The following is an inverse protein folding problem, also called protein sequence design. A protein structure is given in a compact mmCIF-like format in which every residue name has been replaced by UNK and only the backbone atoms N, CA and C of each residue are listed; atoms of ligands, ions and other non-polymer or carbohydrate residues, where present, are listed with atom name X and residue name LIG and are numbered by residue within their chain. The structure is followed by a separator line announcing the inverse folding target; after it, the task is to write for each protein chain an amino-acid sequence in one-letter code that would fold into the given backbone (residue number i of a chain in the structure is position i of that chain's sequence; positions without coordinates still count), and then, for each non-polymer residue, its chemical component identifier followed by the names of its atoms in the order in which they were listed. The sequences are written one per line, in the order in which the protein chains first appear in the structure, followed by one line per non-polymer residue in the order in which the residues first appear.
data_IF_068857807734
#
_entry.id   IF_068857807734
#
_cell.length_a   1.000
_cell.length_b   1.000
_cell.length_c   1.000
_cell.angle_alpha   90.00
_cell.angle_beta   90.00
_cell.angle_gamma   90.00
#
_symmetry.space_group_name_H-M   'P 1'
#
loop_
_entity.id
_entity.type
_entity.pdbx_description
1 polymer ?
#
# COMPACT_ATOMS: atom_id res chain seq x y z
N UNK A 1 -5.04 1.47 10.03
CA UNK A 1 -6.30 1.11 8.56
C UNK A 1 -7.61 2.13 8.50
N UNK A 2 -8.67 1.99 9.96
CA UNK A 2 -9.61 2.60 9.85
C UNK A 2 -9.04 4.50 9.32
N UNK A 3 -8.63 5.04 9.80
CA UNK A 3 -7.92 6.14 10.18
C UNK A 3 -7.44 6.63 8.51
N UNK A 4 -6.99 5.49 8.10
CA UNK A 4 -6.53 6.45 6.48
C UNK A 4 -7.38 6.26 5.68
N UNK A 5 -8.16 5.30 5.60
CA UNK A 5 -9.39 5.14 4.42
C UNK A 5 -10.27 6.15 4.86
N UNK A 6 -10.60 6.84 5.97
CA UNK A 6 -11.71 7.82 6.51
C UNK A 6 -10.96 8.87 5.96
N UNK A 7 -9.63 9.34 6.09
CA UNK A 7 -8.97 10.16 5.61
C UNK A 7 -9.04 10.18 3.91
N UNK A 8 -8.38 9.28 3.44
CA UNK A 8 -8.92 9.39 1.91
C UNK A 8 -10.47 9.59 1.01
N UNK A 9 -11.47 9.43 2.00
CA UNK A 9 -12.61 9.91 1.51
C UNK A 9 -13.47 11.48 2.47
N UNK A 10 -12.67 11.68 2.84
CA UNK A 10 -13.03 13.14 3.79
C UNK A 10 -13.27 14.25 2.65
N UNK A 11 -11.93 14.30 1.69
CA UNK A 11 -12.62 15.61 0.87
C UNK A 11 -14.00 15.40 0.14
N UNK A 12 -14.69 14.24 0.26
CA UNK A 12 -15.74 14.13 -0.29
C UNK A 12 -17.07 15.11 0.64
N UNK A 13 -16.74 14.68 1.91
CA UNK A 13 -17.10 15.87 3.22
C UNK A 13 -16.95 17.08 3.08
N UNK A 14 -16.03 17.42 3.15
CA UNK A 14 -15.66 18.67 3.11
C UNK A 14 -16.00 19.80 1.65
N UNK A 15 -15.92 18.68 0.81
CA UNK A 15 -16.73 19.39 -0.53
C UNK A 15 -18.34 19.80 -0.08
N UNK A 16 -18.42 18.57 0.72
CA UNK A 16 -20.22 19.02 0.52
C UNK A 16 -20.32 19.66 2.02
N UNK A 17 -19.81 20.36 2.78
CA UNK A 17 -19.89 20.68 4.30
C UNK A 17 -19.35 22.16 3.80
N UNK A 18 -18.40 22.72 3.29
CA UNK A 18 -17.77 23.60 3.25
C UNK A 18 -17.12 24.50 1.40
N UNK A 19 -17.71 23.67 0.77
CA UNK A 19 -17.79 23.83 -0.44
C UNK A 19 -19.03 24.64 -1.18
N UNK A 20 -18.68 26.37 -2.02
CA UNK A 20 -19.69 26.46 -3.05
C UNK A 20 -19.16 26.12 -3.75
N UNK A 21 -20.02 25.95 -5.20
CA UNK A 21 -19.89 25.50 -6.24
C UNK A 21 -20.27 26.08 -7.43
N UNK A 22 -20.02 26.68 -8.46
CA UNK A 22 -20.43 27.78 -9.62
C UNK A 22 -22.57 27.44 -9.38
N UNK A 23 -23.26 26.64 -8.80
CA UNK A 23 -24.38 26.36 -8.91
C UNK A 23 -25.27 26.67 -7.66
N UNK A 24 -24.05 27.11 -6.32
CA UNK A 24 -24.53 27.24 -4.81
C UNK A 24 -23.70 26.05 -4.18
N UNK A 25 -23.92 25.89 -2.82
CA UNK A 25 -23.71 24.88 -1.89
C UNK A 25 -23.55 23.75 -2.59
N UNK A 26 -22.58 22.78 -2.48
CA UNK A 26 -22.65 21.32 -2.81
C UNK A 26 -23.48 20.18 -2.06
N UNK A 27 -24.62 20.68 -0.82
CA UNK A 27 -25.76 20.09 -0.41
C UNK A 27 -26.91 20.22 -0.77
N UNK A 28 -26.92 21.18 -1.46
CA UNK A 28 -28.22 21.63 -2.28
C UNK A 28 -28.53 20.80 -3.55
N UNK A 29 -27.59 20.51 -4.14
CA UNK A 29 -26.84 19.69 -5.27
C UNK A 29 -27.14 18.11 -5.04
N UNK A 30 -26.78 17.14 -3.79
CA UNK A 30 -26.25 16.25 -3.67
C UNK A 30 -27.30 15.84 -2.31
N UNK A 31 -27.99 14.80 -2.15
CA UNK A 31 -28.63 14.34 -1.33
C UNK A 31 -27.76 13.90 -0.04
N UNK A 32 -27.67 14.01 1.44
CA UNK A 32 -26.65 13.82 2.60
C UNK A 32 -27.22 11.89 2.30
N UNK A 33 -27.92 11.45 1.61
CA UNK A 33 -27.92 10.02 1.73
C UNK A 33 -27.01 9.48 0.52
N UNK A 34 -27.07 10.10 -0.80
CA UNK A 34 -26.29 9.89 -1.69
C UNK A 34 -24.51 9.77 -1.25
N UNK A 35 -24.24 11.19 -0.39
CA UNK A 35 -23.07 11.29 0.08
C UNK A 35 -22.55 10.32 1.17
N UNK A 36 -23.34 9.72 1.72
CA UNK A 36 -23.09 8.44 2.81
C UNK A 36 -23.13 7.19 1.88
N UNK A 37 -24.06 6.74 0.92
CA UNK A 37 -23.70 5.73 0.02
C UNK A 37 -22.10 5.86 -0.87
N UNK A 38 -22.08 6.83 -1.56
CA UNK A 38 -20.41 6.45 -2.28
C UNK A 38 -19.47 6.81 -1.15
N UNK A 39 -19.89 7.11 0.39
CA UNK A 39 -18.65 7.28 0.87
C UNK A 39 -18.26 5.56 1.88
N UNK A 40 -19.50 4.90 1.68
CA UNK A 40 -19.58 3.77 1.85
C UNK A 40 -18.94 2.81 0.95
N UNK A 41 -19.48 3.05 -0.19
CA UNK A 41 -19.15 2.14 -1.00
C UNK A 41 -17.36 2.07 -1.29
N UNK A 42 -16.81 3.38 -1.22
CA UNK A 42 -15.55 3.90 -1.45
C UNK A 42 -14.27 3.94 -0.35
N UNK A 43 -15.25 3.39 1.18
CA UNK A 43 -14.73 2.63 2.41
C UNK A 43 -14.82 1.32 2.12
N UNK A 44 -15.75 0.41 1.29
CA UNK A 44 -15.75 -0.80 0.97
C UNK A 44 -14.67 -1.46 0.05
N UNK A 45 -14.60 -0.79 -0.80
CA UNK A 45 -13.45 -0.66 -2.15
C UNK A 45 -11.95 -0.37 -1.45
N UNK A 46 -11.68 0.76 -0.83
CA UNK A 46 -10.48 0.67 -0.11
C UNK A 46 -9.89 -0.53 0.90
N UNK A 47 -11.20 -1.22 1.71
CA UNK A 47 -11.22 -2.64 2.67
C UNK A 47 -10.74 -3.26 1.95
N UNK A 48 -11.35 -3.59 0.66
CA UNK A 48 -11.08 -5.08 -0.09
C UNK A 48 -9.99 -5.01 -0.65
N UNK A 49 -9.35 -3.52 -0.94
CA UNK A 49 -7.80 -3.58 -1.99
C UNK A 49 -7.06 -3.79 -0.76
N UNK A 50 -6.52 -3.59 0.57
CA UNK A 50 -6.22 -3.73 1.95
C UNK A 50 -6.11 -5.14 1.92
N UNK A 51 -7.13 -5.67 1.78
CA UNK A 51 -7.36 -7.48 2.75
C UNK A 51 -6.05 -8.27 1.51
N UNK A 52 -5.99 -8.00 0.33
CA UNK A 52 -4.94 -9.06 0.23
C UNK A 52 -3.79 -8.53 0.34
N UNK A 53 -3.33 -7.62 1.25
CA UNK A 53 -1.80 -7.16 1.21
C UNK A 53 -1.29 -7.72 2.35
N UNK A 54 -1.44 -8.35 3.20
CA UNK A 54 -0.97 -8.96 4.56
C UNK A 54 0.26 -9.69 4.47
N UNK A 55 1.30 -9.30 4.58
CA UNK A 55 1.89 -8.91 5.61
C UNK A 55 2.86 -7.39 5.48
N UNK A 56 2.32 -7.10 3.99
CA UNK A 56 2.63 -5.85 3.38
C UNK A 56 2.00 -4.63 3.80
N UNK A 57 2.12 -3.37 3.99
CA UNK A 57 1.80 -2.25 4.80
C UNK A 57 0.20 -2.29 3.94
N UNK A 58 -0.84 -1.91 4.26
CA UNK A 58 -2.32 -1.29 3.53
C UNK A 58 -1.80 -0.68 2.17
N UNK A 59 -2.82 -0.46 1.16
CA UNK A 59 -2.62 0.32 0.30
C UNK A 59 -3.14 1.97 0.71
N UNK A 60 -3.94 1.89 1.54
CA UNK A 60 -4.43 2.72 2.10
C UNK A 60 -4.13 3.38 3.14
N UNK A 61 -3.20 2.91 3.88
CA UNK A 61 -2.30 3.49 4.52
C UNK A 61 -0.74 4.61 3.63
N UNK A 62 -0.31 3.80 2.59
CA UNK A 62 0.16 4.27 1.60
C UNK A 62 -0.14 5.57 1.12
N UNK A 63 -1.40 5.52 0.53
CA UNK A 63 -2.30 6.65 -0.14
C UNK A 63 -2.24 7.84 1.23
N UNK A 64 -2.37 7.22 2.39
CA UNK A 64 -2.51 8.55 3.27
C UNK A 64 -1.09 9.16 3.35
N UNK A 65 -0.26 8.83 3.31
CA UNK A 65 1.14 8.84 3.83
C UNK A 65 1.64 9.96 2.64
N UNK A 66 0.91 9.65 1.57
CA UNK A 66 1.08 10.79 -0.12
C UNK A 66 0.33 11.11 0.48
N UNK A 67 -1.08 11.25 0.71
CA UNK A 67 -1.36 12.54 0.67
C UNK A 67 -1.27 13.36 1.98
N UNK A 68 -0.74 13.24 3.00
CA UNK A 68 -0.33 13.77 4.05
C UNK A 68 1.06 14.59 3.35
N UNK A 69 1.88 13.93 2.52
CA UNK A 69 3.16 14.45 1.75
C UNK A 69 2.63 15.84 1.15
N UNK A 70 1.80 15.64 0.20
CA UNK A 70 0.76 16.43 -0.40
C UNK A 70 0.62 17.32 0.13
N UNK A 71 -0.36 17.54 1.22
CA UNK A 71 -1.00 18.43 1.74
C UNK A 71 0.42 19.64 2.64
N UNK A 72 1.40 18.57 3.00
CA UNK A 72 2.74 19.57 3.36
C UNK A 72 3.08 20.37 2.40
N UNK A 73 3.47 19.71 1.13
CA UNK A 73 4.44 20.20 -0.23
C UNK A 73 2.77 21.44 -0.19
N UNK A 74 1.92 21.53 -0.79
CA UNK A 74 0.83 22.34 -1.61
C UNK A 74 0.24 23.79 -0.13
N UNK A 75 0.79 23.47 1.19
CA UNK A 75 0.18 24.12 2.55
C UNK A 75 1.39 25.48 2.42
N UNK A 76 2.16 25.62 1.16
CA UNK A 76 3.21 26.54 0.88
C UNK A 76 2.21 27.65 0.13
N UNK A 77 0.77 26.92 -0.16
CA UNK A 77 -0.16 27.86 -1.17
C UNK A 77 -0.94 28.76 0.08
N UNK A 78 -0.58 28.95 1.37
CA UNK A 78 -1.10 29.79 2.27
C UNK A 78 -0.20 31.10 2.52
N UNK A 79 0.89 30.86 1.90
CA UNK A 79 1.99 32.48 1.59
C UNK A 79 1.44 32.89 0.59
N UNK A 80 0.62 32.64 -0.67
CA UNK A 80 0.45 33.18 -1.73
C UNK A 80 -1.25 34.06 -1.52
N UNK A 81 -1.66 33.35 -0.11
CA UNK A 81 -3.08 33.69 0.17
C UNK A 81 -3.93 32.84 -0.31
N UNK A 82 -3.73 32.16 -0.85
CA UNK A 82 -4.64 30.85 -1.37
C UNK A 82 -5.44 30.06 -0.05
N UNK A 83 -6.92 29.92 -0.16
CA UNK A 83 -7.27 29.22 0.81
C UNK A 83 -7.44 27.69 1.03
N UNK A 84 -7.31 27.64 2.96
CA UNK A 84 -7.09 25.92 3.30
C UNK A 84 -7.72 25.49 2.23
N UNK A 85 -8.94 25.51 1.88
CA UNK A 85 -9.78 24.42 1.27
C UNK A 85 -9.11 23.82 -0.30
N UNK A 86 -8.62 25.27 -1.12
CA UNK A 86 -7.98 24.82 -2.39
C UNK A 86 -6.58 24.14 -2.09
N UNK A 87 -5.68 24.23 -1.28
CA UNK A 87 -4.39 23.38 -1.36
C UNK A 87 -4.73 21.86 -0.72
N UNK A 88 -5.74 21.76 0.37
CA UNK A 88 -5.99 20.50 0.86
C UNK A 88 -7.38 20.03 -0.40
N UNK A 89 -7.86 20.54 -1.15
CA UNK A 89 -8.21 19.48 -2.41
C UNK A 89 -7.06 19.52 -3.47
N UNK A 90 -6.37 20.06 -4.26
CA UNK A 90 -5.52 19.95 -4.85
C UNK A 90 -4.04 18.60 -4.31
N UNK A 91 -4.06 19.01 -3.54
CA UNK A 91 -3.29 17.23 -2.39
C UNK A 91 -3.84 16.32 -2.49
N UNK A 92 -5.47 16.49 -2.46
CA UNK A 92 -6.02 15.03 -2.58
C UNK A 92 -5.92 14.96 -4.34
N UNK A 93 -6.16 15.92 -4.78
CA UNK A 93 -6.46 15.67 -6.63
C UNK A 93 -5.01 15.51 -6.79
N UNK A 94 -3.66 16.04 -6.56
CA UNK A 94 -2.60 15.56 -7.00
C UNK A 94 -2.86 13.92 -6.53
N UNK A 95 -2.73 13.32 -5.58
CA UNK A 95 -2.80 11.80 -5.40
C UNK A 95 -3.71 10.90 -6.55
N UNK A 96 -4.95 10.97 -6.53
CA UNK A 96 -5.82 11.33 -7.88
C UNK A 96 -5.12 10.71 -9.06
N UNK A 97 -4.57 11.78 -9.43
CA UNK A 97 -3.93 11.70 -10.89
C UNK A 97 -2.85 10.88 -11.03
N UNK A 98 -2.09 11.17 -10.05
CA UNK A 98 -1.10 10.35 -9.90
C UNK A 98 -1.18 9.06 -9.65
N UNK A 99 -2.30 8.60 -8.98
CA UNK A 99 -2.89 7.22 -8.90
C UNK A 99 -3.21 6.70 -9.96
N UNK A 100 -3.94 7.29 -11.00
CA UNK A 100 -4.27 7.30 -11.92
C UNK A 100 -3.62 6.89 -13.27
N UNK A 101 -2.44 7.79 -13.06
CA UNK A 101 -1.42 7.35 -14.31
C UNK A 101 -0.58 6.44 -13.86
N UNK A 102 -0.17 6.09 -12.87
CA UNK A 102 0.67 4.77 -12.19
C UNK A 102 -0.28 3.72 -12.38
N UNK A 103 -1.46 4.06 -12.39
CA UNK A 103 -2.56 2.00 -12.45
C UNK A 103 -2.12 1.94 -13.90
N UNK A 104 -2.48 3.26 -14.74
CA UNK A 104 -1.81 2.93 -16.29
C UNK A 104 -1.25 2.78 -16.98
N UNK A 105 0.04 3.01 -16.30
CA UNK A 105 1.67 2.83 -16.86
C UNK A 105 1.61 1.28 -15.92
N UNK A 106 1.60 1.11 -15.04
CA UNK A 106 0.91 -0.44 -14.51
C UNK A 106 0.49 -1.29 -14.95
N UNK A 107 -0.12 -1.21 -15.68
CA UNK A 107 -1.41 -2.12 -16.12
C UNK A 107 -0.50 -2.20 -17.46
N UNK A 108 -0.29 -1.39 -18.18
CA UNK A 108 0.69 -1.78 -19.64
C UNK A 108 2.07 -2.25 -19.54
N UNK A 109 2.66 -1.71 -18.10
CA UNK A 109 3.73 -2.80 -18.11
C UNK A 109 3.77 -3.66 -17.21
N UNK A 110 2.72 -4.76 -16.35
CA UNK A 110 2.55 -5.80 -16.35
C UNK A 110 2.39 -6.53 -17.63
N UNK A 111 1.92 -6.27 -18.75
CA UNK A 111 1.94 -6.76 -19.90
C UNK A 111 3.02 -6.70 -21.11
N UNK A 112 3.30 -5.85 -21.13
CA UNK A 112 4.52 -5.70 -22.06
C UNK A 112 6.08 -5.31 -21.73
N UNK A 113 6.48 -5.20 -20.21
CA UNK A 113 7.69 -4.85 -19.78
C UNK A 113 7.91 -6.10 -18.84
N UNK A 114 7.09 -5.99 -17.69
CA UNK A 114 7.59 -6.58 -16.19
C UNK A 114 8.08 -8.03 -16.39
N UNK A 115 7.57 -9.04 -17.28
CA UNK A 115 7.47 -10.15 -17.78
C UNK A 115 8.96 -10.79 -18.42
N UNK A 116 9.31 -9.50 -19.05
CA UNK A 116 10.36 -9.93 -20.08
C UNK A 116 11.75 -9.48 -19.18
N UNK A 117 11.78 -8.26 -18.13
CA UNK A 117 12.46 -7.71 -17.37
C UNK A 117 13.00 -8.66 -16.51
N UNK A 118 12.13 -9.21 -15.38
CA UNK A 118 12.23 -10.55 -14.33
C UNK A 118 11.99 -11.57 -15.08
N UNK A 119 11.95 -12.56 -15.05
CA UNK A 119 11.59 -14.06 -15.16
C UNK A 119 10.76 -14.75 -13.92
N UNK A 120 11.32 -13.74 -12.68
CA UNK A 120 10.57 -14.17 -11.23
C UNK A 120 9.11 -13.47 -11.13
N UNK A 121 8.75 -12.28 -12.12
CA UNK A 121 7.98 -11.29 -11.99
C UNK A 121 6.21 -12.06 -11.37
N UNK A 122 6.28 -12.96 -12.25
CA UNK A 122 4.93 -13.64 -12.00
C UNK A 122 4.84 -14.66 -10.46
N UNK A 123 5.68 -15.07 -9.96
CA UNK A 123 6.06 -15.57 -8.63
C UNK A 123 6.19 -14.76 -7.42
N UNK A 124 6.50 -13.47 -7.57
CA UNK A 124 6.84 -12.10 -6.88
C UNK A 124 5.20 -11.61 -7.01
N UNK A 125 4.81 -11.38 -7.82
CA UNK A 125 3.08 -11.06 -8.07
C UNK A 125 2.10 -11.89 -7.46
N UNK A 126 2.53 -13.05 -7.12
CA UNK A 126 1.60 -14.28 -6.72
C UNK A 126 1.58 -13.58 -4.97
N UNK A 127 3.10 -13.76 -4.75
CA UNK A 127 3.22 -13.42 -3.22
C UNK A 127 2.80 -12.12 -2.82
N UNK A 128 2.23 -11.67 -3.95
CA UNK A 128 0.87 -10.07 -3.18
C UNK A 128 2.13 -8.51 -3.47
N UNK A 129 3.31 -9.03 -4.10
CA UNK A 129 3.97 -7.73 -4.12
C UNK A 129 3.89 -7.16 -5.37
N UNK A 130 3.79 -5.65 -5.31
CA UNK A 130 3.03 -5.07 -6.45
C UNK A 130 4.22 -3.77 -6.84
N UNK A 131 4.57 -3.64 -7.90
CA UNK A 131 5.64 -2.60 -8.12
C UNK A 131 5.48 -0.79 -7.60
N UNK A 132 4.40 -0.70 -8.25
CA UNK A 132 4.20 0.27 -7.38
C UNK A 132 3.92 0.94 -5.73
N UNK A 133 3.50 0.02 -5.23
CA UNK A 133 2.96 0.03 -3.68
C UNK A 133 3.99 -0.32 -2.99
N UNK A 134 5.41 -1.39 -3.65
CA UNK A 134 6.04 -1.64 -2.84
C UNK A 134 7.38 -1.06 -3.00
N UNK A 135 7.63 -0.42 -4.01
CA UNK A 135 9.06 0.19 -4.57
C UNK A 135 8.73 2.06 -3.89
N UNK A 136 7.12 2.46 -3.79
CA UNK A 136 7.07 3.55 -3.00
C UNK A 136 7.99 3.85 -2.03
N UNK A 137 8.40 5.45 -2.33
CA UNK A 137 9.27 5.71 -1.18
C UNK A 137 8.18 6.06 0.22
N UNK A 138 6.96 6.35 -0.16
CA UNK A 138 5.57 6.39 0.45
C UNK A 138 4.94 5.23 1.76
N UNK A 139 5.99 3.88 1.35
CA UNK A 139 6.16 2.41 1.59
C UNK A 139 7.24 2.46 3.00
N UNK A 140 6.89 2.77 4.16
CA UNK A 140 7.77 2.36 5.65
C UNK A 140 8.05 1.33 5.32
N UNK A 141 7.57 0.03 4.70
CA UNK A 141 8.06 -1.52 4.98
C UNK A 141 9.46 -1.63 5.30
N UNK A 142 10.20 -2.30 5.96
CA UNK A 142 11.50 -2.38 6.17
C UNK A 142 11.74 -3.48 4.62
N UNK A 143 12.79 -3.28 3.77
CA UNK A 143 12.95 -3.89 2.92
C UNK A 143 12.98 -5.56 2.82
N UNK A 144 13.18 -6.16 4.22
CA UNK A 144 12.58 -7.29 3.95
C UNK A 144 11.32 -7.64 4.38
N UNK A 145 10.30 -6.94 4.95
CA UNK A 145 8.95 -6.94 4.97
C UNK A 145 8.48 -6.38 3.29
N UNK A 146 9.27 -5.81 2.70
CA UNK A 146 9.08 -5.29 1.26
C UNK A 146 9.52 -6.80 -0.01
N UNK A 147 10.69 -7.32 -0.20
CA UNK A 147 11.04 -8.24 -0.73
C UNK A 147 10.67 -9.51 -0.19
N UNK A 148 10.35 -10.03 0.85
CA UNK A 148 9.91 -11.08 1.57
C UNK A 148 8.75 -11.42 1.81
N UNK A 149 8.14 -10.08 1.69
CA UNK A 149 6.55 -10.23 2.37
C UNK A 149 6.39 -10.57 3.81
N UNK A 150 7.23 -10.36 4.78
CA UNK A 150 7.00 -11.02 5.54
C UNK A 150 7.31 -10.64 7.01
N UNK A 151 6.52 -10.23 8.04
CA UNK A 151 6.85 -9.58 9.43
C UNK A 151 7.64 -10.22 10.27
N UNK A 152 8.81 -9.65 10.68
CA UNK A 152 9.83 -10.85 11.28
C UNK A 152 9.32 -11.19 12.80
N UNK A 153 9.30 -12.13 12.65
CA UNK A 153 8.66 -12.70 14.61
C UNK A 153 9.73 -12.00 15.56
N UNK A 154 9.36 -11.75 16.72
CA UNK A 154 10.18 -11.05 18.23
C UNK A 154 11.04 -12.31 17.96
N UNK A 155 12.07 -11.96 18.60
CA UNK A 155 12.94 -13.04 18.77
C UNK A 155 13.54 -12.79 20.15
N UNK A 156 13.27 -14.13 20.62
CA UNK A 156 13.55 -14.03 22.68
C UNK A 156 15.03 -14.85 22.44
N UNK A 157 16.33 -14.11 22.01
CA UNK A 157 17.32 -15.21 22.10
C UNK A 157 18.45 -14.41 20.82
N UNK A 158 18.59 -15.52 20.07
CA UNK A 158 19.45 -15.53 18.92
C UNK A 158 18.44 -14.27 18.16
N UNK A 159 19.37 -13.23 17.75
CA UNK A 159 18.52 -11.93 16.68
C UNK A 159 19.58 -12.03 15.32
N UNK A 160 18.97 -12.40 14.55
CA UNK A 160 20.13 -12.73 12.57
C UNK A 160 20.23 -11.41 12.32
N UNK A 161 21.33 -11.65 11.88
CA UNK A 161 22.32 -9.96 11.61
C UNK A 161 21.21 -9.49 9.80
N UNK A 162 21.37 -8.08 10.11
CA UNK A 162 20.58 -7.30 9.48
C UNK A 162 20.56 -7.37 7.82
N UNK A 163 21.89 -8.42 7.46
CA UNK A 163 22.03 -8.43 5.89
C UNK A 163 21.39 -9.64 5.58
N UNK A 164 20.81 -10.56 6.62
CA UNK A 164 20.08 -11.80 6.06
C UNK A 164 19.10 -11.44 5.10
N UNK A 165 18.68 -11.62 3.85
CA UNK A 165 17.74 -11.36 3.11
C UNK A 165 16.61 -12.90 3.24
N UNK A 166 16.85 -13.68 3.24
CA UNK A 166 15.88 -14.85 3.06
C UNK A 166 15.26 -15.26 4.28
N UNK A 167 13.98 -15.70 4.06
CA UNK A 167 12.79 -15.81 5.18
C UNK A 167 12.23 -17.39 5.42
N UNK A 168 12.25 -17.74 6.42
CA UNK A 168 11.29 -19.17 6.33
C UNK A 168 10.26 -19.06 6.06
N UNK A 169 9.41 -20.32 5.03
CA UNK A 169 8.31 -20.22 4.88
C UNK A 169 7.16 -20.89 6.13
N UNK A 170 8.02 -21.53 7.12
CA UNK A 170 7.02 -21.98 8.13
C UNK A 170 7.03 -20.84 9.61
N UNK A 171 7.90 -20.51 9.83
CA UNK A 171 7.86 -19.58 11.12
C UNK A 171 7.99 -17.42 10.61
N UNK A 172 8.95 -17.18 9.09
CA UNK A 172 8.92 -16.13 8.92
C UNK A 172 10.31 -15.35 9.52
N UNK A 173 10.94 -16.35 10.37
CA UNK A 173 12.57 -15.98 10.88
C UNK A 173 13.43 -15.84 9.73
N UNK A 174 14.15 -14.84 9.90
CA UNK A 174 15.56 -14.34 8.87
C UNK A 174 16.88 -15.78 8.77
N UNK A 175 16.87 -15.32 7.43
CA UNK A 175 17.76 -17.25 6.60
C UNK A 175 18.74 -16.39 6.08
N UNK A 176 20.29 -16.77 6.68
CA UNK A 176 21.51 -16.48 5.88
C UNK A 176 21.15 -16.98 4.46
N UNK A 177 20.78 -18.39 4.41
CA UNK A 177 20.59 -19.19 2.97
C UNK A 177 18.73 -19.32 2.74
N UNK A 178 18.72 -19.24 1.21
CA UNK A 178 17.17 -19.93 0.93
C UNK A 178 17.43 -21.43 0.86
N UNK A 179 18.16 -22.45 1.52
CA UNK A 179 18.02 -23.56 1.30
C UNK A 179 18.64 -23.87 2.99
N UNK A 180 18.20 -25.26 3.63
CA UNK A 180 19.08 -25.40 5.03
C UNK A 180 17.64 -25.34 5.95
N UNK A 181 18.17 -26.13 6.78
CA UNK A 181 17.51 -26.26 8.22
C UNK A 181 17.24 -24.47 9.10
N UNK A 182 16.00 -24.48 9.04
CA UNK A 182 15.61 -22.80 9.49
C UNK A 182 16.11 -23.13 10.91
N UNK A 183 16.70 -21.85 11.39
CA UNK A 183 17.55 -21.95 12.89
C UNK A 183 16.61 -22.19 14.08
N UNK A 184 15.53 -21.92 13.84
CA UNK A 184 13.95 -21.59 14.41
C UNK A 184 13.34 -22.52 15.06
N UNK A 185 12.60 -22.96 13.77
CA UNK A 185 11.61 -23.65 14.24
C UNK A 185 12.00 -25.35 13.15
N UNK A 186 13.52 -25.46 13.07
CA UNK A 186 13.64 -26.49 12.48
C UNK A 186 12.93 -26.95 11.05
N UNK A 187 12.64 -26.46 10.76
CA UNK A 187 11.84 -26.50 8.73
C UNK A 187 12.94 -26.74 7.77
N UNK A 188 13.18 -27.72 7.47
CA UNK A 188 13.72 -28.42 6.40
C UNK A 188 14.51 -29.37 7.28
N UNK A 189 14.75 -29.75 8.55
CA UNK A 189 15.19 -31.27 9.25
C UNK A 189 15.45 -32.40 8.42
N UNK A 190 13.98 -32.37 7.76
CA UNK A 190 13.35 -33.65 7.28
C UNK A 190 13.75 -33.78 5.80
N UNK A 191 14.11 -32.27 5.37
CA UNK A 191 14.11 -32.31 3.86
C UNK A 191 13.12 -31.96 3.16
N UNK A 192 11.91 -31.73 4.12
CA UNK A 192 10.49 -31.48 3.19
C UNK A 192 10.65 -29.64 2.82
N UNK A 193 10.45 -29.66 1.30
CA UNK A 193 10.39 -28.06 1.25
C UNK A 193 9.06 -27.71 0.64
N UNK A 194 7.61 -28.91 0.84
CA UNK A 194 6.45 -28.75 0.44
C UNK A 194 6.19 -27.24 1.22
N UNK A 195 6.21 -26.20 2.54
CA UNK A 195 6.13 -25.52 2.68
C UNK A 195 6.65 -24.42 1.81
N UNK A 196 7.91 -24.84 1.39
CA UNK A 196 8.64 -23.87 0.52
C UNK A 196 7.48 -23.32 -0.91
N UNK A 197 7.22 -24.44 -0.98
CA UNK A 197 6.54 -24.69 -2.51
C UNK A 197 4.99 -24.16 -2.61
N UNK A 198 4.54 -24.47 -1.05
CA UNK A 198 3.28 -23.77 -1.28
C UNK A 198 3.58 -22.45 -1.04
N UNK A 199 4.30 -21.98 -0.60
CA UNK A 199 4.11 -20.19 -0.12
C UNK A 199 5.25 -19.78 -1.34
N UNK A 200 6.04 -20.26 -1.87
CA UNK A 200 7.32 -19.94 -3.16
C UNK A 200 7.05 -20.28 -4.22
N UNK A 201 6.81 -21.93 -4.36
CA UNK A 201 7.01 -22.25 -5.47
C UNK A 201 6.25 -21.99 -6.84
N UNK A 202 6.50 -22.44 -7.63
CA UNK A 202 6.26 -21.43 -9.50
C UNK A 202 4.34 -21.88 -9.51
#
# INVERSE_FOLDING_TARGET
MLLARLFLISPLWVAYFCHETYNGPMHEEMSFSTLLIISVVAYLVLSWKDSGRAPRSAISIIMRNMVLMYCVVWSFLLLFGCSWFFWYMISHATLWVILFWQWVAHTIAHHLIYPYADPNYHSLRKSGWHPFWDTTVYNHDSELIKDGGFEEPIYEGFVPPPDWRFQCPVCGARQQTNFGVCWRCDYGADGDDTAYHQRWGI
#
